data_IF_273656964774
#
_entry.id   IF_273656964774
#
_cell.length_a   1.000
_cell.length_b   1.000
_cell.length_c   1.000
_cell.angle_alpha   90.00
_cell.angle_beta   90.00
_cell.angle_gamma   90.00
#
_symmetry.space_group_name_H-M   'P 1'
#
loop_
_entity.id
_entity.type
_entity.pdbx_description
1 polymer ?
#
# COMPACT_ATOMS: atom_id res chain seq x y z
N UNK A 1 -19.06 16.70 18.77
CA UNK A 1 -18.51 15.09 18.96
C UNK A 1 -17.29 15.39 18.82
N UNK A 2 -16.16 14.85 19.67
CA UNK A 2 -14.96 14.89 19.79
C UNK A 2 -14.54 13.38 19.40
N UNK A 3 -13.96 13.62 17.45
CA UNK A 3 -13.66 12.30 17.34
C UNK A 3 -12.51 11.44 18.10
N UNK A 4 -13.22 10.28 18.07
CA UNK A 4 -12.10 9.43 18.89
C UNK A 4 -11.02 8.93 18.06
N UNK A 5 -10.03 8.99 19.04
CA UNK A 5 -8.22 8.51 18.06
C UNK A 5 -9.00 6.86 17.46
N UNK A 6 -9.55 6.23 18.05
CA UNK A 6 -10.39 4.53 17.59
C UNK A 6 -10.96 5.21 16.06
N UNK A 7 -11.72 6.49 15.74
CA UNK A 7 -12.63 7.16 14.46
C UNK A 7 -11.51 7.01 14.03
N UNK A 8 -10.46 7.63 14.14
CA UNK A 8 -8.79 7.97 13.28
C UNK A 8 -8.69 7.16 12.90
N UNK A 9 -8.46 5.85 13.81
CA UNK A 9 -8.00 4.59 12.76
C UNK A 9 -8.41 4.10 11.87
N UNK A 10 -9.08 3.90 12.33
CA UNK A 10 -10.45 2.89 11.31
C UNK A 10 -10.60 3.98 10.12
N UNK A 11 -11.09 5.66 10.19
CA UNK A 11 -11.14 6.25 9.00
C UNK A 11 -9.47 6.29 7.86
N UNK A 12 -8.56 6.33 8.91
CA UNK A 12 -6.85 5.78 8.18
C UNK A 12 -6.87 4.44 7.79
N UNK A 13 -7.18 3.65 8.09
CA UNK A 13 -7.27 1.95 7.78
C UNK A 13 -7.88 2.21 6.14
N UNK A 14 -9.50 2.49 5.98
CA UNK A 14 -10.12 2.76 5.08
C UNK A 14 -9.38 3.63 3.51
N UNK A 15 -8.76 4.45 4.28
CA UNK A 15 -7.96 5.25 3.34
C UNK A 15 -7.52 4.79 2.67
N UNK A 16 -6.22 4.22 3.11
CA UNK A 16 -5.04 3.04 3.41
C UNK A 16 -5.49 2.00 2.08
N UNK A 17 -6.67 1.39 2.14
CA UNK A 17 -6.90 0.11 1.55
C UNK A 17 -7.71 0.71 0.33
N UNK A 18 -8.18 2.24 0.23
CA UNK A 18 -8.94 3.20 -1.46
C UNK A 18 -7.68 2.94 -1.99
N UNK A 19 -6.58 3.60 -1.55
CA UNK A 19 -5.43 4.09 -2.01
C UNK A 19 -4.75 2.82 -2.95
N UNK A 20 -4.99 1.65 -1.87
CA UNK A 20 -4.31 0.32 -2.72
C UNK A 20 -4.72 -0.42 -3.59
N UNK A 21 -5.98 -0.36 -3.30
CA UNK A 21 -7.20 -0.59 -4.60
C UNK A 21 -7.13 0.44 -6.07
N UNK A 22 -7.17 1.63 -5.80
CA UNK A 22 -6.57 2.35 -6.79
C UNK A 22 -5.54 2.15 -7.52
N UNK A 23 -4.33 1.68 -6.69
CA UNK A 23 -2.88 1.10 -7.70
C UNK A 23 -3.08 0.05 -8.12
N UNK A 24 -3.75 -1.11 -7.56
CA UNK A 24 -4.11 -2.31 -7.89
C UNK A 24 -5.06 -2.13 -9.64
N UNK A 25 -5.90 -1.41 -8.99
CA UNK A 25 -6.47 -0.91 -10.71
C UNK A 25 -5.77 -0.14 -11.37
N UNK A 26 -4.84 0.57 -11.27
CA UNK A 26 -4.68 1.76 -11.72
C UNK A 26 -3.05 0.64 -12.96
N UNK A 27 -2.71 -0.73 -12.22
CA UNK A 27 -1.63 -1.16 -12.76
C UNK A 27 -2.55 -1.97 -14.10
N UNK A 28 -3.47 -2.72 -13.52
CA UNK A 28 -4.86 -3.49 -14.33
C UNK A 28 -4.64 -2.35 -15.56
N UNK A 29 -5.16 -1.49 -15.48
CA UNK A 29 -5.06 -0.84 -17.02
C UNK A 29 -3.91 -0.63 -17.96
N UNK A 30 -3.44 -0.29 -16.76
CA UNK A 30 -2.28 -0.30 -17.73
C UNK A 30 -0.95 -1.62 -18.05
N UNK A 31 -2.15 -2.57 -18.16
CA UNK A 31 -1.46 -3.85 -18.45
C UNK A 31 -0.27 -4.48 -17.49
N UNK A 32 0.15 -4.28 -16.48
CA UNK A 32 1.27 -4.61 -15.91
C UNK A 32 0.96 -5.60 -14.55
N UNK A 33 0.50 -6.60 -15.32
CA UNK A 33 0.30 -8.03 -14.93
C UNK A 33 0.51 -8.37 -13.52
N UNK A 34 2.34 -8.62 -13.66
CA UNK A 34 3.21 -8.50 -12.37
C UNK A 34 3.00 -7.85 -11.62
N UNK A 35 3.33 -6.81 -11.57
CA UNK A 35 3.21 -5.38 -10.69
C UNK A 35 1.52 -5.82 -10.09
N UNK A 36 0.39 -6.01 -10.84
CA UNK A 36 -0.54 -5.92 -10.17
C UNK A 36 -0.73 -6.94 -8.89
N UNK A 37 -0.12 -8.17 -9.50
CA UNK A 37 0.52 -9.68 -8.35
C UNK A 37 1.05 -9.35 -7.23
N UNK A 38 2.08 -8.31 -7.34
CA UNK A 38 3.13 -7.46 -6.31
C UNK A 38 1.93 -6.92 -5.67
N UNK A 39 1.54 -6.10 -5.69
CA UNK A 39 0.39 -4.78 -5.46
C UNK A 39 -0.59 -5.64 -4.43
N UNK A 40 -1.31 -6.83 -4.91
CA UNK A 40 -2.17 -7.71 -4.68
C UNK A 40 -1.65 -8.64 -3.16
N UNK A 41 -0.51 -9.10 -3.53
CA UNK A 41 0.33 -9.20 -2.20
C UNK A 41 0.68 -8.77 -0.99
N UNK A 42 0.93 -7.02 -1.96
CA UNK A 42 1.50 -5.98 -0.25
C UNK A 42 -0.35 -6.00 -0.06
N UNK A 43 -0.92 -5.54 -0.49
CA UNK A 43 -2.77 -5.63 0.08
C UNK A 43 -2.92 -6.32 0.86
N UNK A 44 -2.79 -7.72 0.68
CA UNK A 44 -3.25 -8.95 1.79
C UNK A 44 -2.44 -8.47 3.01
N UNK A 45 -0.92 -8.55 2.68
CA UNK A 45 -0.18 -8.62 4.23
C UNK A 45 -0.51 -7.15 5.21
N UNK A 46 -0.68 -6.14 4.34
CA UNK A 46 -1.31 -4.77 4.94
C UNK A 46 -2.23 -4.92 5.79
N UNK A 47 -3.01 -5.27 5.15
CA UNK A 47 -4.24 -5.69 5.79
C UNK A 47 -4.49 -6.85 6.91
N UNK A 48 -3.66 -8.34 6.80
CA UNK A 48 -3.83 -8.31 7.86
C UNK A 48 -2.74 -7.69 9.13
N UNK A 49 -1.53 -7.09 8.41
CA UNK A 49 -1.33 -6.08 9.97
C UNK A 49 -2.49 -4.85 10.36
N UNK A 50 -2.77 -4.71 9.64
CA UNK A 50 -3.84 -3.86 10.37
C UNK A 50 -4.68 -4.67 11.74
N UNK A 51 -5.49 -5.56 10.63
CA UNK A 51 -6.22 -6.38 11.50
C UNK A 51 -5.67 -7.11 12.56
N UNK A 52 -4.39 -7.16 12.94
CA UNK A 52 -3.58 -7.47 14.05
C UNK A 52 -3.46 -5.52 14.65
N UNK A 53 -2.99 -4.71 14.05
CA UNK A 53 -3.04 -3.64 14.87
C UNK A 53 -4.09 -2.77 15.56
N UNK A 54 -5.05 -3.34 14.46
CA UNK A 54 -6.42 -2.70 15.22
C UNK A 54 -6.36 -3.67 17.01
N UNK A 55 -6.75 -5.25 16.79
CA UNK A 55 -6.77 -5.94 18.16
C UNK A 55 -6.05 -5.48 19.06
N UNK A 56 -4.73 -4.96 19.10
CA UNK A 56 -3.88 -4.21 19.87
C UNK A 56 -4.37 -2.90 20.50
N UNK A 57 -4.81 -2.47 19.61
CA UNK A 57 -5.16 -1.06 19.78
C UNK A 57 -6.35 -1.17 20.68
N UNK A 58 -7.66 -1.92 20.93
CA UNK A 58 -8.47 -2.11 21.25
C UNK A 58 -8.04 -2.23 22.68
N UNK A 59 -8.71 -1.83 23.55
CA UNK A 59 -8.11 -1.84 25.23
C UNK A 59 -6.85 -1.32 25.44
N UNK A 60 -6.14 -0.70 24.47
CA UNK A 60 -4.42 0.35 25.17
C UNK A 60 -4.70 1.39 25.21
N UNK A 61 -3.96 1.86 26.22
CA UNK A 61 -3.39 3.15 26.58
C UNK A 61 -3.40 4.33 25.17
N UNK A 62 -3.47 5.50 25.12
CA UNK A 62 -3.10 6.72 24.50
C UNK A 62 -2.59 6.42 23.66
N UNK A 63 -1.37 5.86 24.00
CA UNK A 63 0.18 6.26 23.71
C UNK A 63 0.27 5.33 22.48
N UNK A 64 -0.29 4.22 23.31
CA UNK A 64 -0.59 2.81 21.56
C UNK A 64 -1.07 3.52 20.51
N UNK A 65 -2.22 3.84 20.82
CA UNK A 65 -3.01 4.47 19.40
C UNK A 65 -2.51 5.90 19.23
N UNK A 66 -1.67 6.34 19.59
CA UNK A 66 -0.82 7.35 18.87
C UNK A 66 -0.24 6.89 17.74
N UNK A 67 0.65 6.39 18.43
CA UNK A 67 2.24 5.29 18.47
C UNK A 67 1.37 4.86 16.69
N UNK A 68 0.08 3.97 17.08
CA UNK A 68 -0.43 3.37 15.64
C UNK A 68 -1.14 4.30 14.64
N UNK A 69 -1.63 5.81 14.93
CA UNK A 69 -1.96 6.74 14.01
C UNK A 69 -0.91 7.24 12.80
N UNK A 70 0.97 7.31 13.71
CA UNK A 70 1.63 7.86 13.26
C UNK A 70 2.32 6.48 12.34
N UNK A 71 1.97 5.64 12.65
CA UNK A 71 2.68 4.20 11.70
C UNK A 71 1.32 4.21 10.12
N UNK A 72 -0.02 4.55 10.60
CA UNK A 72 -0.64 4.63 9.72
C UNK A 72 -0.44 5.74 8.86
N UNK A 73 -0.29 7.46 9.44
CA UNK A 73 0.00 8.05 8.81
C UNK A 73 0.89 7.88 7.67
N UNK A 74 2.59 7.50 7.83
CA UNK A 74 3.32 6.91 7.34
C UNK A 74 2.79 5.88 6.14
N UNK A 75 2.57 4.75 6.35
CA UNK A 75 1.78 4.16 5.42
C UNK A 75 1.29 4.58 4.46
N UNK A 76 0.18 5.71 4.39
CA UNK A 76 -0.84 6.57 3.64
C UNK A 76 0.01 7.30 3.03
N UNK A 77 1.20 7.97 3.39
CA UNK A 77 2.10 8.72 2.17
C UNK A 77 2.86 8.23 2.04
N UNK A 78 3.30 7.02 1.85
CA UNK A 78 3.95 5.93 1.23
C UNK A 78 3.34 5.38 -0.11
N UNK A 79 2.17 5.29 0.03
CA UNK A 79 1.10 4.87 -0.81
C UNK A 79 0.67 6.06 -1.88
N UNK A 80 0.61 7.14 -1.22
CA UNK A 80 0.39 8.08 -2.17
C UNK A 80 1.47 8.69 -2.86
N UNK A 81 3.09 8.53 -2.65
CA UNK A 81 3.94 8.88 -3.51
C UNK A 81 4.00 7.37 -4.21
N UNK A 82 4.01 6.61 -4.37
CA UNK A 82 3.44 4.74 -5.07
C UNK A 82 2.86 5.93 -6.09
N UNK A 83 1.31 6.29 -5.76
CA UNK A 83 0.22 6.12 -6.99
C UNK A 83 1.09 7.77 -7.71
N UNK A 84 1.25 8.57 -7.02
CA UNK A 84 1.92 9.69 -7.77
C UNK A 84 2.97 9.06 -9.11
N UNK A 85 3.84 8.60 -8.34
CA UNK A 85 4.89 8.14 -9.10
C UNK A 85 3.84 6.72 -10.30
N UNK A 86 3.09 6.19 -10.55
CA UNK A 86 2.45 5.04 -11.16
C UNK A 86 1.79 6.21 -12.13
N UNK A 87 1.38 7.06 -11.83
CA UNK A 87 0.29 8.46 -12.43
C UNK A 87 1.92 8.92 -13.80
N UNK A 88 3.10 8.91 -12.68
CA UNK A 88 3.87 9.22 -14.24
C UNK A 88 4.26 7.92 -14.94
N UNK A 89 3.98 6.75 -15.10
CA UNK A 89 3.99 5.53 -15.78
C UNK A 89 5.25 4.43 -14.87
N UNK A 90 5.95 5.24 -13.53
CA UNK A 90 6.55 4.56 -12.78
C UNK A 90 5.71 3.66 -11.96
N UNK A 91 5.91 2.59 -11.59
CA UNK A 91 5.22 1.70 -11.35
C UNK A 91 6.36 1.30 -9.74
N UNK A 92 6.14 1.22 -8.57
CA UNK A 92 6.98 0.59 -7.83
C UNK A 92 6.35 -0.67 -6.98
N UNK A 93 7.25 -2.10 -7.40
CA UNK A 93 7.18 -3.22 -6.55
C UNK A 93 7.47 -3.16 -5.30
N UNK A 94 7.24 -3.53 -4.15
CA UNK A 94 7.94 -3.74 -3.06
C UNK A 94 8.48 -5.35 -3.04
N UNK A 95 10.20 -5.32 -2.96
CA UNK A 95 10.80 -6.52 -2.21
C UNK A 95 9.87 -7.48 -1.22
N UNK A 96 10.60 -8.70 -1.16
CA UNK A 96 10.06 -9.09 -0.33
C UNK A 96 10.31 -8.51 1.44
N UNK A 97 11.46 -7.87 1.35
CA UNK A 97 11.87 -7.39 2.55
C UNK A 97 10.95 -5.65 2.77
N UNK A 98 10.15 -5.50 1.67
CA UNK A 98 9.18 -4.43 2.41
C UNK A 98 9.78 -3.37 1.23
N UNK A 99 11.07 -3.02 0.73
CA UNK A 99 11.93 -2.02 -0.10
C UNK A 99 11.08 -1.59 -1.10
N UNK A 100 10.84 -0.74 -1.69
CA UNK A 100 10.59 -0.03 -2.67
C UNK A 100 11.31 -0.13 -3.81
N UNK A 101 11.05 -0.55 -4.99
CA UNK A 101 11.88 -0.97 -6.52
C UNK A 101 11.08 -0.06 -7.53
N UNK A 102 11.30 0.77 -7.30
CA UNK A 102 10.62 1.03 -8.72
C UNK A 102 11.10 0.64 -10.17
N UNK A 103 9.88 0.49 -10.86
CA UNK A 103 10.06 -0.20 -12.30
C UNK A 103 9.34 1.16 -13.15
N UNK A 104 10.63 1.77 -14.21
CA UNK A 104 10.59 2.47 -15.02
C UNK A 104 9.45 1.72 -16.19
N UNK A 105 8.24 2.46 -16.37
CA UNK A 105 7.90 2.12 -17.17
C UNK A 105 8.17 1.74 -19.08
N UNK A 106 9.67 2.42 -19.08
CA UNK A 106 10.18 1.78 -20.38
C UNK A 106 10.61 0.52 -20.54
N UNK A 107 10.99 0.18 -19.04
CA UNK A 107 11.56 -0.77 -19.03
C UNK A 107 10.77 -2.38 -19.11
N UNK A 108 9.31 -1.90 -19.36
CA UNK A 108 8.06 -2.98 -20.32
C UNK A 108 8.74 -3.67 -21.46
N UNK A 109 9.75 -3.22 -21.86
CA UNK A 109 10.61 -4.16 -22.98
C UNK A 109 11.14 -4.82 -22.83
N UNK A 110 11.97 -4.71 -21.59
CA UNK A 110 13.32 -5.77 -21.21
C UNK A 110 12.62 -7.36 -20.02
N UNK A 111 11.46 -6.58 -19.49
CA UNK A 111 10.77 -7.79 -18.84
C UNK A 111 9.79 -8.72 -20.12
N UNK A 112 9.47 -8.11 -20.92
CA UNK A 112 8.56 -8.97 -21.90
C UNK A 112 9.61 -9.83 -22.67
N UNK A 113 11.05 -10.24 -22.40
CA UNK A 113 11.76 -10.95 -23.08
C UNK A 113 12.48 -12.33 -22.81
N UNK A 114 11.59 -12.33 -21.02
CA UNK A 114 12.50 -13.48 -20.80
C UNK A 114 10.74 -14.56 -20.32
N UNK A 115 10.11 -14.58 -21.82
CA UNK A 115 8.91 -15.46 -21.84
C UNK A 115 9.10 -15.83 -23.04
N UNK A 116 9.99 -16.02 -23.83
CA UNK A 116 10.22 -17.16 -24.54
C UNK A 116 11.12 -17.73 -24.86
N UNK A 117 11.73 -18.87 -24.27
CA UNK A 117 12.33 -19.95 -24.46
C UNK A 117 11.38 -21.03 -24.09
#
# INVERSE_FOLDING_TARGET
>A
MAVTKEEQISEKIVQIEQEMDALVSKCRELGKTKAQTEWEKERRITSEKFDRLVVVAEGRDEISKAVLLRGLKRCWMRFHVVRKLADLGIIVVFDARGKMLPIPGYLRRYFRGIHQN
#
